data_IF_960533590195
#
_entry.id   IF_960533590195
#
_cell.length_a   1.000
_cell.length_b   1.000
_cell.length_c   1.000
_cell.angle_alpha   90.00
_cell.angle_beta   90.00
_cell.angle_gamma   90.00
#
_symmetry.space_group_name_H-M   'P 1'
#
loop_
_entity.id
_entity.type
_entity.pdbx_description
1 polymer ?
#
# COMPACT_ATOMS: atom_id res chain seq x y z
N UNK A 1 8.74 30.17 18.76
CA UNK A 1 8.29 28.74 18.88
C UNK A 1 8.43 28.60 17.79
N UNK A 2 7.33 28.36 17.05
CA UNK A 2 6.87 27.73 15.67
C UNK A 2 7.94 27.67 14.60
N UNK A 3 8.69 29.03 13.97
CA UNK A 3 9.71 28.78 13.55
C UNK A 3 10.84 27.48 13.92
N UNK A 4 10.60 26.96 15.10
CA UNK A 4 12.10 26.12 15.45
C UNK A 4 11.68 25.13 15.33
N UNK A 5 10.11 24.48 15.35
CA UNK A 5 9.75 23.40 15.68
C UNK A 5 8.88 22.76 13.86
N UNK A 6 9.34 24.22 12.83
CA UNK A 6 8.45 23.83 11.29
C UNK A 6 9.03 22.42 10.50
N UNK A 7 10.70 22.56 11.09
CA UNK A 7 11.82 21.88 10.61
C UNK A 7 11.64 20.01 10.58
N UNK A 8 10.88 19.63 11.84
CA UNK A 8 10.37 18.46 12.41
C UNK A 8 8.83 18.24 12.33
N UNK A 9 7.62 19.31 12.80
CA UNK A 9 6.48 18.86 12.95
C UNK A 9 6.18 19.24 12.22
N UNK A 10 4.50 18.66 11.51
CA UNK A 10 4.22 19.90 10.64
C UNK A 10 2.80 20.88 11.01
N UNK A 11 2.49 21.57 10.67
CA UNK A 11 1.78 23.36 11.21
C UNK A 11 1.03 22.63 12.22
N UNK A 12 -0.37 21.15 11.40
CA UNK A 12 -0.67 20.42 11.93
C UNK A 12 -1.07 20.23 13.70
N UNK A 13 0.78 19.94 13.82
CA UNK A 13 0.93 19.25 15.14
C UNK A 13 1.52 20.60 16.02
N UNK A 14 2.12 21.29 15.44
CA UNK A 14 2.16 22.55 16.01
C UNK A 14 1.13 23.14 16.94
N UNK A 15 0.11 23.63 15.97
CA UNK A 15 -1.00 24.35 16.63
C UNK A 15 -1.73 23.29 17.60
N UNK A 16 -1.66 21.78 17.54
CA UNK A 16 -1.89 21.53 18.63
C UNK A 16 -1.15 20.97 20.09
N UNK A 17 0.04 21.73 20.07
CA UNK A 17 0.69 22.06 21.24
C UNK A 17 0.97 23.21 21.47
N UNK A 18 0.77 23.97 20.35
CA UNK A 18 0.35 25.18 21.17
C UNK A 18 -0.81 25.41 21.88
N UNK A 19 -1.58 24.37 21.53
CA UNK A 19 -2.85 24.57 21.81
C UNK A 19 -4.08 25.77 21.00
N UNK A 20 -3.49 26.08 19.85
CA UNK A 20 -4.32 27.48 19.13
C UNK A 20 -5.59 26.54 18.87
N UNK A 21 -5.37 24.97 18.08
CA UNK A 21 -6.62 24.26 18.33
C UNK A 21 -6.43 23.10 18.41
N UNK A 22 -7.94 23.37 19.36
CA UNK A 22 -7.93 21.26 19.84
C UNK A 22 -8.72 20.44 19.13
N UNK A 23 -8.97 20.54 18.27
CA UNK A 23 -9.05 19.58 16.56
C UNK A 23 -8.22 20.14 15.37
N UNK A 24 -7.93 19.39 15.03
CA UNK A 24 -7.59 19.28 13.56
C UNK A 24 -7.67 18.49 12.36
N UNK A 25 -7.52 18.83 10.88
CA UNK A 25 -8.05 17.85 9.92
C UNK A 25 -6.83 17.65 9.55
N UNK A 26 -6.34 16.19 9.71
CA UNK A 26 -4.76 15.43 9.29
C UNK A 26 -5.05 15.76 7.87
N UNK A 27 -3.42 15.52 7.43
CA UNK A 27 -3.27 15.27 5.94
C UNK A 27 -2.69 14.03 5.90
N UNK A 28 -2.89 13.45 4.64
CA UNK A 28 -2.08 11.76 4.47
C UNK A 28 -0.61 11.65 4.95
N UNK A 29 -0.18 12.83 4.34
CA UNK A 29 1.58 13.03 4.70
C UNK A 29 2.30 12.61 6.22
N UNK A 30 0.96 12.85 7.35
CA UNK A 30 0.70 13.12 8.69
C UNK A 30 0.76 11.66 9.23
N UNK A 31 0.56 10.59 9.03
CA UNK A 31 -0.16 9.27 9.01
C UNK A 31 1.29 8.30 9.40
N UNK A 32 1.83 8.23 10.20
CA UNK A 32 2.55 6.97 10.80
C UNK A 32 2.56 6.03 11.75
N UNK A 33 2.42 4.08 11.65
CA UNK A 33 2.30 3.47 12.45
C UNK A 33 2.63 2.94 13.77
N UNK A 34 3.88 2.71 13.36
CA UNK A 34 4.62 1.84 14.35
C UNK A 34 5.28 2.00 15.70
N UNK A 35 5.22 3.38 16.07
CA UNK A 35 5.14 3.59 17.87
C UNK A 35 4.08 4.57 18.26
N UNK A 36 2.84 4.64 17.17
CA UNK A 36 2.06 5.47 17.70
C UNK A 36 0.53 5.62 18.76
N UNK A 37 0.91 4.20 19.34
CA UNK A 37 -0.02 4.28 20.88
C UNK A 37 0.83 4.97 21.62
N UNK A 38 2.26 4.11 21.96
CA UNK A 38 3.09 5.00 22.79
C UNK A 38 3.07 6.27 22.75
N UNK A 39 3.34 6.41 21.36
CA UNK A 39 3.40 8.06 21.17
C UNK A 39 2.43 8.79 21.77
N UNK A 40 1.08 8.54 21.26
CA UNK A 40 0.05 8.98 21.21
C UNK A 40 -0.57 9.04 22.74
N UNK A 41 -0.40 8.11 23.26
CA UNK A 41 -1.72 7.96 24.58
C UNK A 41 -0.10 8.18 25.75
N UNK A 42 1.07 7.69 25.74
CA UNK A 42 2.17 7.79 26.78
C UNK A 42 2.97 9.11 26.87
N UNK A 43 3.13 9.83 25.75
CA UNK A 43 4.38 10.63 25.44
C UNK A 43 2.93 11.78 25.09
N UNK A 44 2.12 11.85 24.83
CA UNK A 44 1.43 12.64 24.64
C UNK A 44 1.29 13.14 23.09
N UNK A 45 1.73 12.98 22.07
CA UNK A 45 2.28 13.39 21.12
C UNK A 45 1.61 13.32 20.24
N UNK A 46 1.24 14.89 18.83
CA UNK A 46 0.29 15.52 18.61
C UNK A 46 -0.10 14.29 17.04
N UNK A 47 -1.03 13.60 17.68
CA UNK A 47 -1.06 12.38 16.08
C UNK A 47 -2.90 12.08 16.11
N UNK A 48 -3.23 11.94 15.06
CA UNK A 48 -4.45 11.67 14.64
C UNK A 48 -4.89 10.32 15.33
N UNK A 49 -6.28 10.40 15.54
CA UNK A 49 -6.20 8.89 16.36
C UNK A 49 -6.69 7.48 15.36
N UNK A 50 -6.55 6.28 15.85
CA UNK A 50 -7.19 5.01 15.24
C UNK A 50 -7.64 5.01 14.62
N UNK A 51 -8.86 5.57 14.71
CA UNK A 51 -10.26 5.54 14.18
C UNK A 51 -10.04 6.33 12.54
N UNK A 52 -8.96 7.74 13.26
CA UNK A 52 -9.00 8.32 11.63
C UNK A 52 -7.68 7.55 10.63
N UNK A 53 -6.87 7.24 11.33
CA UNK A 53 -6.11 6.08 10.69
C UNK A 53 -6.69 5.05 9.51
N UNK A 54 -7.66 4.49 10.25
CA UNK A 54 -8.43 3.39 9.56
C UNK A 54 -9.56 3.76 8.44
N UNK A 55 -9.83 5.54 8.90
CA UNK A 55 -11.06 5.78 7.81
C UNK A 55 -9.96 6.45 6.85
N UNK A 56 -9.02 6.54 6.90
CA UNK A 56 -7.83 6.81 5.95
C UNK A 56 -7.64 5.80 4.63
N UNK A 57 -7.26 4.30 5.50
CA UNK A 57 -6.90 3.15 5.38
C UNK A 57 -7.94 2.87 4.34
N UNK A 58 -9.43 3.02 4.86
CA UNK A 58 -10.44 2.15 4.12
C UNK A 58 -10.85 3.02 2.53
N UNK A 59 -9.89 3.94 2.17
CA UNK A 59 -10.18 4.58 1.01
C UNK A 59 -8.88 4.09 0.12
N UNK A 60 -8.29 3.12 0.43
CA UNK A 60 -7.16 2.10 -0.33
C UNK A 60 -8.03 0.95 -0.69
N UNK A 61 -8.24 0.27 -2.23
CA UNK A 61 -8.36 -0.39 -2.55
C UNK A 61 -7.80 -1.22 -2.70
N UNK A 62 -8.17 -2.99 -2.06
CA UNK A 62 -7.12 -3.92 -1.77
C UNK A 62 -8.17 -5.61 -1.88
N UNK A 63 -9.02 -5.13 -2.60
CA UNK A 63 -9.42 -6.07 -3.34
C UNK A 63 -8.68 -7.33 -4.02
N UNK A 64 -9.13 -8.15 -3.96
CA UNK A 64 -8.86 -9.43 -5.36
C UNK A 64 -8.87 -8.45 -6.39
N UNK A 65 -7.69 -8.74 -7.05
CA UNK A 65 -7.73 -8.72 -8.43
C UNK A 65 -6.07 -7.94 -8.63
N UNK A 66 -6.06 -7.51 -9.81
CA UNK A 66 -5.10 -6.63 -10.14
C UNK A 66 -5.30 -5.03 -9.03
N UNK A 67 -4.05 -4.42 -8.32
CA UNK A 67 -4.03 -3.51 -7.34
C UNK A 67 -3.88 -1.93 -8.28
N UNK A 68 -4.40 -1.84 -8.67
CA UNK A 68 -4.72 -0.42 -9.48
C UNK A 68 -3.82 0.96 -8.66
N UNK A 69 -4.29 1.04 -7.43
CA UNK A 69 -3.82 1.89 -6.48
C UNK A 69 -1.87 1.66 -6.34
N UNK A 70 -1.72 0.14 -6.47
CA UNK A 70 0.02 0.34 -6.53
C UNK A 70 0.42 0.50 -7.14
N UNK A 71 -0.34 -0.17 -8.74
CA UNK A 71 0.10 -0.06 -10.01
C UNK A 71 0.15 1.60 -10.63
N UNK A 72 -0.84 2.67 -9.64
CA UNK A 72 -0.66 3.98 -10.16
C UNK A 72 0.57 4.76 -9.49
N UNK A 73 0.22 4.23 -7.93
CA UNK A 73 2.07 4.87 -6.92
C UNK A 73 3.35 3.61 -7.78
N UNK A 74 3.68 3.06 -8.56
CA UNK A 74 4.70 2.57 -8.98
C UNK A 74 4.60 3.18 -9.99
N UNK A 75 4.11 3.83 -10.85
CA UNK A 75 3.93 4.66 -12.13
C UNK A 75 4.49 6.20 -11.71
N UNK A 76 4.11 6.42 -10.79
CA UNK A 76 4.70 7.77 -9.79
C UNK A 76 6.29 7.63 -9.83
N UNK A 77 6.71 7.11 -8.86
CA UNK A 77 7.92 6.54 -8.51
C UNK A 77 9.30 6.05 -9.65
N UNK A 78 8.28 5.66 -11.06
CA UNK A 78 9.35 4.95 -12.18
C UNK A 78 9.26 6.32 -13.23
N UNK A 79 8.59 7.43 -12.76
CA UNK A 79 9.10 8.59 -13.61
C UNK A 79 10.52 9.25 -13.51
N UNK A 80 10.75 9.16 -12.10
CA UNK A 80 12.40 9.58 -11.72
C UNK A 80 13.15 8.42 -11.89
N UNK A 81 12.81 7.55 -12.40
CA UNK A 81 14.25 6.26 -12.88
C UNK A 81 14.37 6.06 -14.39
N UNK A 82 15.51 6.22 -14.32
CA UNK A 82 16.31 5.66 -15.90
C UNK A 82 15.97 4.24 -16.03
N UNK A 83 16.29 4.03 -17.61
CA UNK A 83 15.14 3.08 -18.09
C UNK A 83 16.12 1.86 -18.18
N UNK A 84 17.43 1.61 -17.44
CA UNK A 84 17.76 0.67 -16.81
C UNK A 84 17.00 -0.09 -15.79
N UNK A 85 16.84 1.51 -14.61
CA UNK A 85 15.97 0.77 -13.54
C UNK A 85 14.85 0.81 -13.03
N UNK A 86 14.23 0.86 -14.68
CA UNK A 86 12.36 0.43 -14.89
C UNK A 86 12.59 -0.75 -15.16
N UNK A 87 13.95 -1.55 -15.94
CA UNK A 87 13.77 -3.31 -15.82
C UNK A 87 12.94 -3.59 -14.66
N UNK A 88 11.89 -4.13 -14.92
CA UNK A 88 11.73 -5.80 -13.62
C UNK A 88 10.93 -6.73 -13.47
N UNK A 89 11.35 -8.09 -13.12
CA UNK A 89 10.85 -9.31 -13.47
C UNK A 89 9.53 -9.62 -12.68
N UNK A 90 8.05 -10.14 -13.31
CA UNK A 90 7.04 -10.65 -12.54
C UNK A 90 7.18 -11.85 -11.94
N UNK A 91 7.42 -12.35 -10.46
CA UNK A 91 7.34 -13.57 -9.63
C UNK A 91 5.69 -14.00 -9.31
N UNK A 92 5.29 -14.90 -9.44
CA UNK A 92 4.28 -15.09 -9.39
C UNK A 92 4.34 -16.43 -8.07
N UNK A 93 3.49 -16.27 -7.19
CA UNK A 93 3.62 -17.50 -6.40
C UNK A 93 2.28 -17.87 -5.64
N UNK A 94 2.17 -19.31 -5.02
CA UNK A 94 0.97 -19.27 -4.07
C UNK A 94 1.29 -19.75 -2.59
N UNK A 95 0.75 -18.72 -2.06
CA UNK A 95 0.23 -18.87 -0.41
C UNK A 95 -0.81 -19.41 0.23
N UNK A 96 -0.05 -20.74 1.03
CA UNK A 96 -1.65 -21.15 1.97
C UNK A 96 -1.92 -20.11 2.80
N UNK A 97 -3.57 -20.14 2.83
CA UNK A 97 -3.83 -19.24 3.51
C UNK A 97 -4.89 -19.93 4.40
N UNK A 98 -5.43 -20.09 5.99
CA UNK A 98 -6.44 -20.48 6.60
C UNK A 98 -7.87 -20.67 6.18
N UNK A 99 -8.48 -21.67 6.02
CA UNK A 99 -9.96 -21.81 5.21
C UNK A 99 -10.84 -21.57 6.30
N UNK A 100 -11.07 -20.07 6.12
CA UNK A 100 -12.06 -19.82 6.64
C UNK A 100 -13.29 -18.78 5.78
N UNK A 101 -14.41 -18.52 6.35
CA UNK A 101 -15.67 -18.09 5.42
C UNK A 101 -15.64 -16.50 6.61
N UNK A 102 -15.60 -15.31 5.78
CA UNK A 102 -15.45 -13.71 6.40
C UNK A 102 -16.46 -13.69 5.52
N UNK A 103 -17.77 -12.16 6.73
CA UNK A 103 -18.49 -11.45 5.92
C UNK A 103 -17.29 -9.80 6.06
N UNK A 104 -17.55 -9.29 4.81
CA UNK A 104 -17.25 -8.29 4.54
C UNK A 104 -18.42 -7.21 4.42
N UNK A 105 -18.55 -6.08 5.45
CA UNK A 105 -19.42 -5.48 5.53
C UNK A 105 -19.29 -3.84 5.21
N UNK A 106 -18.08 -4.19 4.36
CA UNK A 106 -18.03 -2.57 3.87
C UNK A 106 -18.55 -3.09 2.25
N UNK A 107 -18.46 -3.75 1.88
CA UNK A 107 -18.96 -5.00 0.27
C UNK A 107 -20.21 -5.32 0.83
N UNK A 108 -20.64 -5.71 1.23
CA UNK A 108 -21.72 -6.62 1.45
C UNK A 108 -21.13 -7.70 0.44
N UNK A 109 -20.23 -8.63 0.80
CA UNK A 109 -19.68 -9.82 0.24
C UNK A 109 -19.53 -10.77 1.28
N UNK A 110 -19.47 -12.28 1.30
CA UNK A 110 -19.06 -13.27 1.82
C UNK A 110 -17.93 -13.70 1.13
N UNK A 111 -16.71 -13.60 1.78
CA UNK A 111 -15.13 -14.36 1.31
C UNK A 111 -15.65 -15.80 1.66
N UNK A 112 -14.23 -16.47 0.84
CA UNK A 112 -14.17 -17.78 1.20
C UNK A 112 -15.13 -18.93 1.05
N UNK A 113 -14.83 -19.70 1.34
CA UNK A 113 -13.22 -20.79 2.18
C UNK A 113 -12.78 -20.94 0.87
N UNK A 114 -11.22 -20.22 1.16
CA UNK A 114 -10.14 -20.34 0.24
C UNK A 114 -9.10 -20.84 1.00
N UNK A 115 -8.09 -22.10 0.05
CA UNK A 115 -7.20 -22.43 0.74
C UNK A 115 -5.50 -21.94 0.55
N UNK A 116 -5.83 -21.47 -1.01
CA UNK A 116 -4.51 -20.53 -1.46
C UNK A 116 -5.08 -19.33 -1.58
N UNK A 117 -3.72 -18.35 -1.30
CA UNK A 117 -3.81 -16.86 -2.74
C UNK A 117 -2.81 -16.92 -3.16
N UNK A 118 -3.05 -16.70 -4.63
CA UNK A 118 -2.15 -16.08 -5.34
C UNK A 118 -1.25 -14.89 -5.49
N UNK A 119 -0.32 -14.91 -5.53
CA UNK A 119 0.35 -13.16 -5.33
C UNK A 119 1.27 -13.06 -6.44
N UNK A 120 1.54 -12.08 -7.01
CA UNK A 120 1.88 -11.65 -8.33
C UNK A 120 3.01 -10.20 -7.72
N UNK A 121 4.43 -10.41 -7.67
CA UNK A 121 5.02 -9.28 -7.16
C UNK A 121 5.88 -8.79 -8.20
N UNK A 122 5.88 -7.68 -8.69
CA UNK A 122 6.78 -7.27 -9.39
C UNK A 122 8.13 -6.81 -8.58
N UNK A 123 9.40 -7.14 -9.08
CA UNK A 123 10.98 -6.88 -8.45
C UNK A 123 11.81 -6.20 -10.07
N UNK A 124 12.23 -5.46 -9.14
CA UNK A 124 13.11 -4.37 -10.11
C UNK A 124 14.42 -5.56 -10.01
N UNK A 125 14.84 -4.96 -11.35
CA UNK A 125 16.50 -6.40 -11.60
C UNK A 125 17.46 -5.34 -10.97
N UNK A 126 17.66 -4.23 -11.48
CA UNK A 126 18.77 -2.86 -11.22
C UNK A 126 18.49 -2.41 -9.93
N UNK A 127 17.13 -1.76 -9.83
CA UNK A 127 16.82 -1.15 -8.07
C UNK A 127 16.30 -2.15 -7.54
N UNK A 128 17.10 -1.82 -5.99
CA UNK A 128 16.11 -2.69 -5.31
C UNK A 128 14.19 -2.46 -4.70
N UNK A 129 13.61 -2.19 -6.00
CA UNK A 129 12.16 -2.47 -5.80
C UNK A 129 11.86 -3.77 -5.76
N UNK A 130 10.80 -3.99 -4.86
CA UNK A 130 10.24 -4.88 -4.33
C UNK A 130 8.14 -4.23 -4.29
N UNK A 131 7.27 -4.79 -5.13
CA UNK A 131 6.07 -4.70 -4.66
C UNK A 131 4.54 -5.54 -5.35
N UNK A 132 4.27 -5.62 -4.33
CA UNK A 132 2.96 -6.76 -4.51
C UNK A 132 1.92 -5.95 -5.46
N UNK A 133 1.40 -6.36 -6.95
CA UNK A 133 0.99 -6.25 -7.73
C UNK A 133 -0.75 -6.50 -7.80
N UNK A 134 -0.62 -7.72 -7.20
CA UNK A 134 -2.11 -8.74 -7.77
C UNK A 134 -2.11 -9.78 -6.21
N UNK A 135 -3.40 -9.98 -5.96
CA UNK A 135 -3.78 -10.45 -4.59
C UNK A 135 -4.62 -11.21 -5.10
N UNK A 136 -4.82 -12.68 -5.36
CA UNK A 136 -6.11 -13.18 -5.84
C UNK A 136 -6.02 -14.56 -4.93
N UNK A 137 -7.63 -15.20 -4.73
CA UNK A 137 -7.57 -16.22 -3.91
C UNK A 137 -8.31 -17.37 -5.51
N UNK A 138 -7.01 -18.28 -5.48
CA UNK A 138 -7.55 -19.59 -6.47
C UNK A 138 -8.35 -19.50 -8.09
N UNK A 139 -7.49 -18.44 -8.94
CA UNK A 139 -7.58 -18.91 -10.44
C UNK A 139 -7.12 -18.92 -11.15
N UNK A 140 -6.63 -19.86 -12.32
CA UNK A 140 -5.34 -19.38 -12.87
C UNK A 140 -4.83 -18.43 -13.91
N UNK A 141 -3.26 -18.41 -12.81
CA UNK A 141 -2.48 -17.11 -13.62
C UNK A 141 -2.46 -16.23 -15.18
N UNK A 142 -2.83 -17.42 -15.74
CA UNK A 142 -2.94 -17.00 -17.42
C UNK A 142 -4.00 -16.11 -18.11
N UNK A 143 -5.15 -16.16 -16.81
CA UNK A 143 -6.05 -15.00 -16.67
C UNK A 143 -5.67 -13.51 -16.96
N UNK A 144 -4.47 -13.14 -16.00
CA UNK A 144 -4.34 -11.94 -15.84
C UNK A 144 -2.91 -11.12 -16.32
N UNK A 145 -2.26 -12.31 -16.36
CA UNK A 145 -0.89 -11.40 -17.82
C UNK A 145 -0.91 -10.85 -18.51
N UNK A 146 -1.66 -11.65 -19.28
CA UNK A 146 -2.18 -10.13 -20.43
C UNK A 146 -2.73 -8.96 -19.90
N UNK A 147 -3.68 -8.73 -18.88
CA UNK A 147 -4.00 -7.10 -18.70
C UNK A 147 -3.11 -6.72 -17.78
N UNK A 148 -2.20 -7.06 -17.06
CA UNK A 148 -0.66 -6.77 -16.01
C UNK A 148 -0.18 -6.73 -17.00
N UNK A 149 0.60 -7.44 -18.13
CA UNK A 149 1.57 -6.61 -19.17
C UNK A 149 0.86 -5.96 -20.08
N UNK A 150 -0.36 -5.58 -20.37
CA UNK A 150 -0.58 -4.62 -20.75
C UNK A 150 -0.41 -3.22 -19.82
N UNK A 151 -0.45 -3.23 -19.15
CA UNK A 151 -0.31 -1.93 -17.45
C UNK A 151 0.77 -2.22 -17.65
N UNK A 152 1.87 -2.61 -17.60
CA UNK A 152 2.93 -2.50 -17.63
C UNK A 152 3.99 -2.01 -18.49
N UNK A 153 3.71 -2.47 -19.85
CA UNK A 153 4.17 -2.34 -21.82
C UNK A 153 4.19 -0.60 -21.54
N UNK A 154 3.75 0.39 -20.95
CA UNK A 154 4.30 1.61 -21.31
C UNK A 154 4.91 2.48 -19.87
N UNK A 155 5.43 1.41 -18.77
CA UNK A 155 6.15 1.43 -17.73
C UNK A 155 7.18 0.91 -17.57
N UNK A 156 7.23 -0.64 -17.94
CA UNK A 156 8.78 -1.32 -17.24
C UNK A 156 8.93 -2.09 -18.39
N UNK A 157 10.42 -2.91 -18.93
CA UNK A 157 10.70 -3.70 -19.22
C UNK A 157 10.23 -4.87 -18.55
N UNK A 158 9.74 -5.66 -18.80
CA UNK A 158 9.65 -6.55 -17.95
C UNK A 158 10.16 -8.48 -18.72
N UNK A 159 10.76 -9.15 -17.67
CA UNK A 159 11.26 -10.11 -17.75
C UNK A 159 9.93 -11.54 -16.81
N UNK A 160 9.38 -12.43 -17.31
CA UNK A 160 8.17 -13.09 -16.98
C UNK A 160 9.51 -14.47 -16.38
N UNK A 161 8.99 -14.76 -15.42
CA UNK A 161 9.90 -15.62 -14.45
C UNK A 161 9.35 -16.68 -14.11
N UNK A 162 9.07 -17.96 -14.88
CA UNK A 162 8.35 -19.01 -14.11
C UNK A 162 9.11 -19.73 -12.54
N UNK A 163 8.89 -19.96 -12.33
CA UNK A 163 9.32 -20.67 -10.82
C UNK A 163 9.25 -21.96 -10.83
N UNK A 164 9.89 -23.32 -11.60
CA UNK A 164 9.74 -24.64 -11.80
C UNK A 164 9.34 -25.11 -10.18
#
# INVERSE_FOLDING_TARGET
MKNVLNDTLTSNQIDLITKERKRVRWTKAELRKRTYQYLRDDLNFPAASILTLQRYGRTLNLKQGILDDVIKLLKNITIDLTECHRECVLSFDEMKVNRILEYDPASDEVLGPHNYLQVVMARGLFKNLKQPNVKMFKERPKFYLEPLLLHYKGTFLMIVMHKN
#
